data_IF_441751576925
#
_entry.id   IF_441751576925
#
_cell.length_a   1.000
_cell.length_b   1.000
_cell.length_c   1.000
_cell.angle_alpha   90.00
_cell.angle_beta   90.00
_cell.angle_gamma   90.00
#
_symmetry.space_group_name_H-M   'P 1'
#
loop_
_entity.id
_entity.type
_entity.pdbx_description
1 polymer ?
#
# COMPACT_ATOMS: atom_id res chain seq x y z
N UNK A 1 -33.62 48.51 -33.83
CA UNK A 1 -33.23 48.08 -32.52
C UNK A 1 -31.97 46.76 -32.83
N UNK A 2 -31.18 47.33 -32.62
CA UNK A 2 -30.44 45.87 -32.59
C UNK A 2 -30.12 45.10 -31.19
N UNK A 3 -30.48 43.73 -31.36
CA UNK A 3 -30.47 42.74 -29.82
C UNK A 3 -29.32 42.45 -30.56
N UNK A 4 -28.42 42.38 -29.47
CA UNK A 4 -27.12 41.58 -29.16
C UNK A 4 -27.45 40.88 -28.90
N UNK A 5 -27.21 39.63 -29.16
CA UNK A 5 -27.05 38.07 -29.12
C UNK A 5 -25.93 37.92 -28.10
N UNK A 6 -25.77 37.93 -27.02
CA UNK A 6 -24.60 37.53 -25.50
C UNK A 6 -24.97 36.17 -26.23
N UNK A 7 -24.17 35.00 -26.69
CA UNK A 7 -23.56 34.01 -26.45
C UNK A 7 -22.46 33.88 -24.95
N UNK A 8 -23.75 33.43 -23.91
CA UNK A 8 -22.91 33.14 -22.96
C UNK A 8 -22.02 31.54 -23.12
N UNK A 9 -20.55 31.68 -23.64
CA UNK A 9 -20.60 29.98 -23.56
C UNK A 9 -19.77 29.42 -22.21
N UNK A 10 -20.34 28.82 -21.80
CA UNK A 10 -20.64 28.15 -20.14
C UNK A 10 -19.48 26.98 -21.19
N UNK A 11 -18.34 27.05 -20.52
CA UNK A 11 -17.21 26.67 -19.91
C UNK A 11 -17.45 25.59 -19.07
N UNK A 12 -18.15 24.51 -19.48
CA UNK A 12 -17.95 23.24 -18.38
C UNK A 12 -16.06 22.59 -17.96
N UNK A 13 -16.03 23.07 -16.94
CA UNK A 13 -14.70 22.73 -16.30
C UNK A 13 -15.16 21.32 -15.82
N UNK A 14 -14.81 20.10 -17.12
CA UNK A 14 -14.72 18.93 -16.44
C UNK A 14 -13.60 18.97 -15.85
N UNK A 15 -13.73 18.63 -14.62
CA UNK A 15 -12.89 18.26 -13.60
C UNK A 15 -13.10 16.67 -13.31
N UNK A 16 -12.09 16.05 -13.88
CA UNK A 16 -12.02 14.98 -13.87
C UNK A 16 -11.40 14.74 -12.21
N UNK A 17 -12.61 14.00 -11.11
CA UNK A 17 -12.03 13.15 -10.04
C UNK A 17 -10.90 12.18 -10.28
N UNK A 18 -9.98 12.38 -9.64
CA UNK A 18 -9.02 11.38 -9.70
C UNK A 18 -9.90 10.98 -8.39
N UNK A 19 -10.45 9.38 -8.79
CA UNK A 19 -10.81 8.85 -7.35
C UNK A 19 -9.31 7.84 -7.30
N UNK A 20 -9.23 8.18 -6.04
CA UNK A 20 -8.12 7.80 -5.31
C UNK A 20 -8.45 5.84 -4.67
N UNK A 21 -7.94 5.27 -5.68
CA UNK A 21 -8.51 3.68 -5.17
C UNK A 21 -7.97 3.57 -3.85
N UNK A 22 -9.26 3.48 -3.08
CA UNK A 22 -8.57 3.11 -1.44
C UNK A 22 -7.91 1.50 -1.31
N UNK A 23 -6.88 1.71 -0.34
CA UNK A 23 -6.20 0.40 -0.32
C UNK A 23 -7.51 -0.80 0.15
N UNK A 24 -7.13 -1.60 -0.70
CA UNK A 24 -8.02 -3.48 -0.43
C UNK A 24 -7.34 -4.44 -0.03
N UNK A 25 -7.48 -4.21 1.66
CA UNK A 25 -7.45 -5.14 2.81
C UNK A 25 -7.60 -6.96 2.39
N UNK A 26 -8.85 -6.91 1.67
CA UNK A 26 -8.67 -8.39 1.10
C UNK A 26 -7.73 -8.82 0.31
N UNK A 27 -7.76 -7.84 -0.70
CA UNK A 27 -6.64 -8.52 -1.56
C UNK A 27 -5.15 -8.32 -0.84
N UNK A 28 -4.89 -7.79 0.44
CA UNK A 28 -3.59 -7.84 1.06
C UNK A 28 -3.49 -8.97 1.88
N UNK A 29 -4.65 -9.23 1.97
CA UNK A 29 -4.75 -10.83 2.80
C UNK A 29 -4.24 -11.92 2.07
N UNK A 30 -4.69 -11.88 1.11
CA UNK A 30 -4.00 -12.77 0.02
C UNK A 30 -2.82 -13.11 -0.46
N UNK A 31 -2.23 -11.36 -0.74
CA UNK A 31 -0.87 -11.22 -1.03
C UNK A 31 0.18 -11.62 0.46
N UNK A 32 -0.29 -11.06 1.43
CA UNK A 32 0.33 -11.65 2.57
C UNK A 32 0.35 -13.00 2.80
N UNK A 33 -0.64 -13.78 2.90
CA UNK A 33 -1.02 -15.25 3.17
C UNK A 33 0.13 -15.63 2.04
N UNK A 34 0.60 -15.38 0.80
CA UNK A 34 1.14 -16.26 -0.23
C UNK A 34 2.63 -15.67 0.09
N UNK A 35 2.81 -14.48 0.64
CA UNK A 35 4.75 -14.44 0.57
C UNK A 35 4.83 -13.64 2.12
N UNK A 36 4.27 -13.28 3.01
CA UNK A 36 4.66 -12.87 4.16
C UNK A 36 4.65 -13.86 5.05
N UNK A 37 3.32 -14.71 5.15
CA UNK A 37 3.14 -15.24 6.32
C UNK A 37 3.95 -16.17 6.95
N UNK A 38 4.50 -17.16 5.86
CA UNK A 38 5.33 -18.37 6.11
C UNK A 38 6.62 -17.50 7.08
N UNK A 39 6.85 -16.38 7.41
CA UNK A 39 8.11 -16.07 8.22
C UNK A 39 7.56 -14.96 9.60
N UNK A 40 6.47 -14.44 9.03
CA UNK A 40 6.04 -13.29 9.95
C UNK A 40 4.60 -13.79 10.75
N UNK A 41 4.56 -14.98 10.26
CA UNK A 41 2.76 -15.45 10.93
C UNK A 41 0.94 -15.13 10.21
N UNK A 42 0.56 -15.82 10.00
CA UNK A 42 -0.67 -15.98 9.37
C UNK A 42 -1.68 -14.59 9.98
N UNK A 43 -1.30 -13.80 11.34
CA UNK A 43 -1.80 -12.97 11.66
C UNK A 43 -0.90 -11.66 12.22
N UNK A 44 0.80 -12.18 11.06
CA UNK A 44 1.59 -10.79 11.10
C UNK A 44 2.16 -10.90 13.04
N UNK A 45 1.82 -11.67 13.53
CA UNK A 45 2.55 -11.96 15.08
C UNK A 45 3.95 -12.16 15.25
N UNK A 46 4.48 -12.77 13.84
CA UNK A 46 6.08 -12.82 14.05
C UNK A 46 5.99 -14.35 14.66
N UNK A 47 7.05 -14.78 14.06
CA UNK A 47 7.87 -16.50 14.79
C UNK A 47 9.40 -16.20 14.95
N UNK A 48 9.97 -16.42 15.88
CA UNK A 48 11.31 -16.74 16.32
C UNK A 48 11.90 -15.44 16.05
N UNK A 49 12.58 -15.32 15.01
CA UNK A 49 13.74 -14.22 15.06
C UNK A 49 12.69 -13.21 14.01
N UNK A 50 11.77 -13.87 13.26
CA UNK A 50 10.80 -12.72 12.14
C UNK A 50 10.09 -11.96 13.32
N UNK A 51 9.99 -10.72 12.78
CA UNK A 51 9.59 -9.62 13.91
C UNK A 51 7.67 -9.32 13.92
N UNK A 52 7.73 -9.18 14.85
CA UNK A 52 5.96 -9.12 14.60
C UNK A 52 5.58 -7.71 14.28
N UNK A 53 4.84 -7.99 13.13
CA UNK A 53 4.08 -6.97 12.73
C UNK A 53 2.51 -6.03 12.61
N UNK A 54 2.45 -6.61 13.81
CA UNK A 54 1.05 -6.35 14.85
C UNK A 54 1.25 -5.13 15.43
N UNK A 55 0.62 -4.18 15.23
CA UNK A 55 0.39 -2.65 15.76
C UNK A 55 1.65 -1.78 15.14
N UNK A 56 1.90 -2.16 14.34
CA UNK A 56 2.56 -0.94 13.36
C UNK A 56 1.44 -0.39 12.28
N UNK A 57 1.77 1.11 12.31
CA UNK A 57 1.14 1.79 11.37
C UNK A 57 1.07 1.33 10.07
N UNK A 58 0.21 2.30 8.99
CA UNK A 58 0.61 1.81 7.59
C UNK A 58 1.59 2.36 7.44
N UNK A 59 1.51 3.83 7.59
CA UNK A 59 2.76 4.35 6.88
C UNK A 59 4.36 3.72 7.44
N UNK A 60 4.11 3.18 8.38
CA UNK A 60 5.72 2.46 9.27
C UNK A 60 5.71 0.85 8.15
N UNK A 61 4.67 0.15 7.53
CA UNK A 61 5.04 -0.61 6.66
C UNK A 61 4.61 -0.39 5.19
N UNK A 62 4.13 0.65 4.73
CA UNK A 62 4.54 1.24 3.76
C UNK A 62 5.81 2.25 3.20
N UNK A 63 6.46 2.47 4.36
CA UNK A 63 7.77 3.18 3.90
C UNK A 63 8.57 1.56 4.04
N UNK A 64 8.84 1.20 4.79
CA UNK A 64 9.42 -0.31 5.18
C UNK A 64 9.47 -1.41 3.65
N UNK A 65 8.40 -1.55 3.48
CA UNK A 65 8.36 -2.37 2.05
C UNK A 65 8.95 -1.07 0.78
N UNK A 66 8.92 -0.15 0.61
CA UNK A 66 9.59 0.89 -0.24
C UNK A 66 10.92 0.76 -0.39
N UNK A 67 11.37 0.72 0.82
CA UNK A 67 12.52 0.53 1.46
C UNK A 67 13.26 -0.99 0.84
N UNK A 68 12.86 -1.72 1.12
CA UNK A 68 13.15 -3.09 0.68
C UNK A 68 13.21 -3.22 -0.75
N UNK A 69 11.92 -2.58 -0.95
CA UNK A 69 11.76 -2.71 -3.12
C UNK A 69 13.25 -1.85 -3.20
N UNK A 70 13.38 -0.77 -3.14
CA UNK A 70 14.50 -0.56 -3.51
C UNK A 70 16.03 -0.93 -3.42
N UNK A 71 15.79 -2.46 -2.34
CA UNK A 71 17.07 -2.82 -1.95
C UNK A 71 17.41 -2.12 -1.32
N UNK A 72 17.57 -1.30 -0.02
CA UNK A 72 17.67 -0.57 0.91
C UNK A 72 17.85 -1.80 2.24
N UNK A 73 18.70 -1.99 2.39
CA UNK A 73 19.38 -2.32 3.78
C UNK A 73 18.80 -1.74 5.27
N UNK A 74 17.95 -2.06 5.66
CA UNK A 74 17.57 -1.24 7.49
C UNK A 74 18.48 -2.31 8.49
N UNK A 75 18.81 -3.26 8.40
CA UNK A 75 19.41 -4.29 9.49
C UNK A 75 19.74 -5.27 8.91
N UNK A 76 20.72 -6.24 10.13
CA UNK A 76 21.07 -7.57 9.47
C UNK A 76 20.33 -8.26 8.28
N UNK A 77 19.30 -8.44 8.52
CA UNK A 77 17.96 -9.75 8.36
C UNK A 77 17.54 -8.74 6.67
N UNK A 78 17.90 -7.62 6.24
CA UNK A 78 16.86 -6.95 5.45
C UNK A 78 17.31 -7.70 4.01
N UNK A 79 18.55 -8.72 4.12
CA UNK A 79 18.59 -9.36 2.66
C UNK A 79 17.14 -10.41 2.50
N UNK A 80 16.80 -10.80 3.42
CA UNK A 80 15.64 -11.72 3.60
C UNK A 80 14.01 -11.20 3.01
N UNK A 81 14.22 -9.55 3.31
CA UNK A 81 13.00 -9.02 3.10
C UNK A 81 13.13 -8.41 1.45
N UNK A 82 14.22 -8.05 1.17
CA UNK A 82 14.73 -7.38 -0.06
C UNK A 82 13.97 -8.54 -1.43
N UNK A 83 13.81 -9.61 -1.67
CA UNK A 83 13.92 -10.42 -2.46
C UNK A 83 12.15 -10.72 -2.43
N UNK A 84 11.46 -10.12 -1.06
CA UNK A 84 9.69 -10.52 -1.30
C UNK A 84 9.37 -9.24 -1.54
N UNK A 85 10.02 -7.80 -1.13
CA UNK A 85 9.51 -6.71 -1.65
C UNK A 85 9.86 -6.64 -3.20
N UNK A 86 10.88 -6.81 -3.92
CA UNK A 86 11.12 -6.44 -5.17
C UNK A 86 10.16 -6.20 -5.97
N UNK A 87 9.26 -7.18 -6.13
CA UNK A 87 8.16 -7.23 -7.36
C UNK A 87 6.76 -6.48 -6.92
N UNK A 88 6.45 -6.08 -5.43
CA UNK A 88 5.37 -5.22 -5.47
C UNK A 88 5.01 -3.91 -5.45
N UNK A 89 3.93 -4.09 -6.49
CA UNK A 89 3.71 -2.52 -7.25
C UNK A 89 3.36 -1.35 -5.90
N UNK A 90 3.18 -0.34 -5.97
CA UNK A 90 2.72 0.72 -4.86
C UNK A 90 1.21 0.31 -4.82
N UNK A 91 0.29 -0.58 -5.63
CA UNK A 91 -0.96 -0.86 -4.82
C UNK A 91 -0.34 -2.37 -4.29
N UNK A 92 -0.02 -3.29 -4.16
CA UNK A 92 0.30 -4.01 -3.36
C UNK A 92 0.54 -3.62 -2.33
N UNK A 93 2.17 -2.86 -1.80
CA UNK A 93 2.26 -1.91 -0.72
C UNK A 93 1.14 -1.45 -0.27
N UNK A 94 0.44 -0.78 -0.51
CA UNK A 94 -0.88 0.01 0.24
C UNK A 94 -2.12 -1.03 0.48
N UNK A 95 -2.26 -2.11 0.04
CA UNK A 95 -3.03 -2.97 0.17
C UNK A 95 -2.48 -3.82 1.20
N UNK A 96 -1.05 -4.24 1.39
CA UNK A 96 -0.36 -5.03 2.61
C UNK A 96 -0.78 -4.32 3.48
N UNK A 97 -0.33 -3.26 3.34
CA UNK A 97 -0.44 -1.72 4.60
C UNK A 97 -1.72 -1.94 5.53
N UNK A 98 -2.49 -2.12 5.00
CA UNK A 98 -4.29 -2.05 5.17
C UNK A 98 -4.33 -3.24 6.05
N UNK A 99 -3.99 -4.44 5.03
CA UNK A 99 -4.27 -5.95 6.35
C UNK A 99 -2.86 -5.88 7.13
N UNK A 100 -2.22 -5.71 7.26
CA UNK A 100 -1.05 -5.67 7.94
C UNK A 100 -1.52 -5.23 9.65
N UNK A 101 -2.00 -3.77 9.18
CA UNK A 101 -1.77 -2.55 10.39
C UNK A 101 -3.30 -3.23 11.46
N UNK A 102 -4.20 -3.78 10.57
CA UNK A 102 -5.62 -4.00 11.22
C UNK A 102 -5.29 -5.85 11.58
N UNK A 103 -4.08 -6.60 11.01
CA UNK A 103 -3.76 -7.60 11.54
C UNK A 103 -3.19 -7.88 13.62
N UNK A 104 -3.85 -8.63 14.46
CA UNK A 104 -3.49 -9.16 15.56
C UNK A 104 -4.08 -8.19 16.16
N UNK A 105 -5.35 -7.40 15.79
CA UNK A 105 -6.33 -7.13 16.64
C UNK A 105 -7.38 -7.62 17.28
#
# INVERSE_FOLDING_TARGET
>A
MKVSLFCVIATALLMGSATLQAADKSTGETLYADACAQCHGPNAQGMASFPSLSGRDAEYITSRLETYRAGEKVGSNSFLMIPNATDLSDDDIANLAAFITESGE
#
